data_IF_226170142993
#
_entry.id   IF_226170142993
#
_cell.length_a   1.000
_cell.length_b   1.000
_cell.length_c   1.000
_cell.angle_alpha   90.00
_cell.angle_beta   90.00
_cell.angle_gamma   90.00
#
_symmetry.space_group_name_H-M   'P 1'
#
loop_
_entity.id
_entity.type
_entity.pdbx_description
1 polymer ?
#
# COMPACT_ATOMS: atom_id res chain seq x y z
N UNK A 1 0.89 4.24 19.49
CA UNK A 1 1.31 2.88 19.29
C UNK A 1 2.64 3.34 18.10
N UNK A 2 3.07 2.02 17.86
CA UNK A 2 4.37 2.15 17.06
C UNK A 2 3.67 1.39 16.07
N UNK A 3 4.02 1.55 14.11
CA UNK A 3 3.54 1.20 13.23
C UNK A 3 4.61 -0.02 12.83
N UNK A 4 4.86 -1.01 12.14
CA UNK A 4 5.61 -1.29 11.60
C UNK A 4 6.74 -0.79 10.55
N UNK A 5 5.76 0.53 9.94
CA UNK A 5 6.38 1.44 8.83
C UNK A 5 7.48 2.23 10.08
N UNK A 6 6.82 2.55 11.20
CA UNK A 6 7.65 3.23 11.55
C UNK A 6 9.16 2.49 12.36
N UNK A 7 8.38 1.25 12.46
CA UNK A 7 9.60 0.78 13.57
C UNK A 7 11.00 0.48 12.18
N UNK A 8 10.57 -0.18 10.97
CA UNK A 8 11.24 -0.18 9.70
C UNK A 8 12.33 1.14 9.92
N UNK A 9 11.71 2.33 9.57
CA UNK A 9 12.51 3.37 9.75
C UNK A 9 13.45 3.91 10.67
N UNK A 10 13.15 3.80 11.73
CA UNK A 10 13.91 3.65 13.02
C UNK A 10 15.29 2.47 13.43
N UNK A 11 14.98 1.43 12.36
CA UNK A 11 15.73 0.35 12.51
C UNK A 11 17.28 0.64 12.07
N UNK A 12 18.30 1.14 12.13
CA UNK A 12 19.56 1.42 11.80
C UNK A 12 20.12 -0.26 10.75
N UNK A 13 19.86 -0.36 9.85
CA UNK A 13 19.89 -1.67 9.68
C UNK A 13 21.52 -1.41 8.87
N UNK A 14 22.14 -2.70 8.40
CA UNK A 14 23.45 -3.14 7.86
C UNK A 14 23.41 -2.11 6.61
N UNK A 15 24.54 -2.23 5.48
CA UNK A 15 24.47 -1.29 4.70
C UNK A 15 23.75 -1.99 3.61
N UNK A 16 23.72 -2.93 3.43
CA UNK A 16 22.24 -3.52 2.74
C UNK A 16 21.56 -4.12 2.86
N UNK A 17 21.00 -4.04 4.06
CA UNK A 17 19.61 -4.22 4.79
C UNK A 17 20.12 -5.29 5.81
N UNK A 18 19.24 -5.88 6.44
CA UNK A 18 19.40 -7.33 6.85
C UNK A 18 19.04 -8.28 5.95
N UNK A 19 17.94 -7.98 5.31
CA UNK A 19 17.44 -8.95 4.38
C UNK A 19 17.84 -7.94 3.06
N UNK A 20 19.15 -8.36 2.51
CA UNK A 20 19.44 -7.24 0.96
C UNK A 20 18.44 -7.69 -0.32
N UNK A 21 18.15 -7.07 -0.98
CA UNK A 21 17.23 -6.71 -2.18
C UNK A 21 17.67 -8.10 -2.80
N UNK A 22 19.43 -7.73 -3.14
CA UNK A 22 19.86 -8.93 -4.03
C UNK A 22 19.75 -10.49 -4.04
N UNK A 23 18.96 -10.78 -3.00
CA UNK A 23 18.80 -12.22 -2.52
C UNK A 23 17.64 -12.62 -3.20
N UNK A 24 16.88 -11.33 -3.88
CA UNK A 24 15.84 -11.84 -4.44
C UNK A 24 16.04 -12.19 -5.95
N UNK A 25 15.44 -13.27 -6.37
CA UNK A 25 15.49 -13.16 -7.97
C UNK A 25 14.07 -11.96 -8.21
N UNK A 26 14.68 -11.70 -9.66
CA UNK A 26 14.28 -10.56 -10.31
C UNK A 26 13.65 -10.75 -11.54
N UNK A 27 12.44 -10.81 -12.00
CA UNK A 27 11.67 -10.58 -13.24
C UNK A 27 11.29 -9.49 -13.61
N UNK A 28 11.67 -9.11 -15.05
CA UNK A 28 11.41 -8.34 -15.77
C UNK A 28 10.11 -8.11 -16.57
N UNK A 29 8.67 -7.48 -16.52
CA UNK A 29 7.95 -8.11 -16.91
C UNK A 29 7.87 -6.84 -18.20
N UNK A 30 7.89 -6.06 -18.24
CA UNK A 30 8.05 -5.17 -19.11
C UNK A 30 8.94 -3.86 -18.79
N UNK A 31 9.17 -3.03 -20.13
CA UNK A 31 9.75 -1.66 -19.33
C UNK A 31 8.97 -0.25 -18.51
N UNK A 32 10.13 -0.01 -17.75
CA UNK A 32 9.75 1.09 -16.93
C UNK A 32 8.85 1.90 -17.73
N UNK A 33 7.42 2.71 -17.13
CA UNK A 33 6.56 3.38 -17.51
C UNK A 33 7.18 4.71 -17.37
N UNK A 34 6.94 5.65 -18.85
CA UNK A 34 7.52 7.50 -18.63
C UNK A 34 6.62 7.94 -17.84
N UNK A 35 6.87 8.73 -16.78
CA UNK A 35 6.55 9.42 -15.53
C UNK A 35 6.79 10.70 -15.72
N UNK A 36 7.63 11.40 -16.86
CA UNK A 36 7.79 13.01 -17.23
C UNK A 36 6.36 12.99 -17.49
N UNK A 37 6.25 14.42 -17.00
CA UNK A 37 4.87 14.79 -17.11
C UNK A 37 3.57 14.57 -16.25
N UNK A 38 4.08 14.32 -15.35
CA UNK A 38 2.77 13.44 -14.18
C UNK A 38 2.74 14.55 -13.47
N UNK A 39 1.64 15.19 -13.57
CA UNK A 39 0.52 16.07 -12.57
C UNK A 39 0.21 16.15 -10.79
N UNK A 40 0.49 15.17 -11.01
CA UNK A 40 -0.06 14.12 -9.42
C UNK A 40 0.75 13.45 -8.72
N UNK A 41 1.29 14.07 -7.36
CA UNK A 41 1.96 13.54 -6.79
C UNK A 41 2.36 12.17 -6.43
N UNK A 42 3.74 11.62 -6.99
CA UNK A 42 3.99 9.84 -6.46
C UNK A 42 3.40 8.99 -5.73
N UNK A 43 2.96 9.95 -4.26
CA UNK A 43 2.45 9.42 -3.44
C UNK A 43 0.73 8.68 -3.46
N UNK A 44 0.38 9.89 -4.24
CA UNK A 44 -1.09 10.04 -4.25
C UNK A 44 -1.25 8.89 -5.40
N UNK A 45 -0.48 8.53 -6.49
CA UNK A 45 -0.63 7.84 -7.76
C UNK A 45 -0.39 6.39 -7.00
N UNK A 46 0.63 6.40 -6.12
CA UNK A 46 0.73 5.28 -5.58
C UNK A 46 -0.84 4.58 -4.53
N UNK A 47 -1.16 5.61 -3.94
CA UNK A 47 -2.60 5.20 -3.04
C UNK A 47 -4.16 4.89 -4.62
N UNK A 48 -3.98 5.66 -5.25
CA UNK A 48 -4.89 5.56 -6.41
C UNK A 48 -4.97 4.17 -7.15
N UNK A 49 -3.56 3.98 -7.23
CA UNK A 49 -3.24 2.65 -8.04
C UNK A 49 -3.35 1.38 -7.01
N UNK A 50 -3.09 1.48 -5.81
CA UNK A 50 -3.88 0.23 -4.73
C UNK A 50 -4.76 0.07 -4.77
N UNK A 51 -5.53 1.50 -4.40
CA UNK A 51 -7.19 1.10 -4.36
C UNK A 51 -7.77 0.87 -5.99
N UNK A 52 -7.28 1.05 -7.03
CA UNK A 52 -8.22 0.79 -8.25
C UNK A 52 -8.17 -0.67 -8.34
N UNK A 53 -6.87 -1.24 -8.22
CA UNK A 53 -6.38 -2.49 -7.97
C UNK A 53 -7.06 -3.17 -7.13
N UNK A 54 -7.41 -3.24 -5.87
CA UNK A 54 -8.31 -3.48 -4.93
C UNK A 54 -9.64 -4.46 -6.15
N UNK A 55 -10.35 -2.61 -5.97
CA UNK A 55 -11.41 -2.60 -6.29
C UNK A 55 -11.62 -3.33 -7.42
N UNK A 56 -10.71 -3.30 -8.42
CA UNK A 56 -11.32 -4.86 -9.60
C UNK A 56 -10.73 -5.53 -9.30
N UNK A 57 -10.44 -5.92 -8.05
CA UNK A 57 -10.26 -7.59 -7.49
C UNK A 57 -11.39 -8.06 -6.40
N UNK A 58 -12.64 -7.91 -6.99
CA UNK A 58 -13.79 -8.41 -6.26
C UNK A 58 -13.97 -9.40 -5.17
N UNK A 59 -13.14 -10.06 -4.87
CA UNK A 59 -13.27 -11.11 -3.70
C UNK A 59 -12.78 -10.78 -2.26
N UNK A 60 -12.51 -9.64 -2.13
CA UNK A 60 -11.69 -8.88 -0.79
C UNK A 60 -12.21 -7.92 -0.58
N UNK A 61 -13.46 -7.23 -0.69
CA UNK A 61 -13.93 -6.05 -0.43
C UNK A 61 -14.40 -5.28 0.81
N UNK A 62 -13.96 -6.40 1.90
CA UNK A 62 -14.24 -5.44 3.21
C UNK A 62 -13.68 -4.49 3.29
N UNK A 63 -14.14 -2.96 3.57
CA UNK A 63 -13.78 -1.49 3.93
C UNK A 63 -12.20 -1.09 3.02
N UNK A 64 -12.28 -1.05 1.48
CA UNK A 64 -11.69 -0.88 0.92
C UNK A 64 -11.26 0.47 1.21
N UNK A 65 -12.34 1.82 1.40
CA UNK A 65 -12.24 3.10 1.56
C UNK A 65 -12.34 3.55 2.52
N UNK A 66 -11.82 2.72 3.72
CA UNK A 66 -12.07 2.90 5.27
C UNK A 66 -11.03 3.80 5.57
N UNK A 67 -9.78 3.76 5.36
CA UNK A 67 -8.71 4.51 5.33
C UNK A 67 -9.48 5.99 4.84
N UNK A 68 -9.56 6.43 3.61
CA UNK A 68 -10.03 7.66 2.95
C UNK A 68 -11.28 7.82 4.73
N UNK A 69 -12.35 7.27 4.51
CA UNK A 69 -13.29 7.23 4.79
C UNK A 69 -12.94 8.20 6.30
N UNK A 70 -12.64 7.70 7.30
CA UNK A 70 -12.05 7.90 8.68
C UNK A 70 -11.01 9.28 8.32
N UNK A 71 -10.53 9.34 7.40
CA UNK A 71 -9.47 10.56 7.37
C UNK A 71 -10.53 11.66 7.12
N UNK A 72 -11.82 11.59 5.89
CA UNK A 72 -12.70 12.76 6.33
C UNK A 72 -13.46 12.98 7.47
N UNK A 73 -13.66 11.92 8.30
CA UNK A 73 -14.08 11.89 9.61
C UNK A 73 -13.60 12.88 10.36
N UNK A 74 -11.97 12.84 10.12
CA UNK A 74 -11.20 12.89 11.15
C UNK A 74 -11.02 14.42 10.81
N UNK A 75 -10.88 15.21 9.77
CA UNK A 75 -11.59 16.36 8.93
C UNK A 75 -12.50 17.26 9.65
N UNK A 76 -13.85 16.31 9.79
CA UNK A 76 -14.69 16.47 9.88
C UNK A 76 -14.72 16.81 11.44
N UNK A 77 -14.40 16.31 11.98
CA UNK A 77 -14.20 16.75 13.66
C UNK A 77 -13.03 17.66 14.22
N UNK A 78 -12.30 17.91 13.63
CA UNK A 78 -11.02 18.95 13.43
C UNK A 78 -11.66 20.18 13.37
N UNK A 79 -12.39 20.63 11.86
CA UNK A 79 -13.01 21.71 11.33
C UNK A 79 -14.06 22.23 12.72
N UNK A 80 -14.78 21.58 13.28
CA UNK A 80 -15.50 21.09 14.25
C UNK A 80 -15.20 21.53 15.44
N UNK A 81 -14.08 21.39 15.69
CA UNK A 81 -13.70 21.64 17.20
C UNK A 81 -12.47 22.91 17.14
N UNK A 82 -12.20 23.31 16.01
CA UNK A 82 -11.76 24.41 16.00
C UNK A 82 -12.55 25.76 14.87
N UNK A 83 -14.17 25.16 15.18
CA UNK A 83 -15.03 26.86 14.55
C UNK A 83 -14.40 26.83 13.09
N UNK A 84 -13.85 25.92 12.35
CA UNK A 84 -13.86 26.38 10.86
C UNK A 84 -15.32 25.59 10.48
N UNK A 85 -15.92 26.18 9.34
CA UNK A 85 -16.89 25.48 8.78
C UNK A 85 -16.99 24.10 8.09
N UNK A 86 -17.55 23.70 8.97
CA UNK A 86 -17.78 21.85 8.02
C UNK A 86 -18.16 21.74 7.21
N UNK A 87 -17.64 21.31 6.15
CA UNK A 87 -18.45 20.94 5.07
C UNK A 87 -18.46 19.45 4.73
N UNK A 88 -18.58 18.97 5.82
CA UNK A 88 -19.40 17.25 5.57
C UNK A 88 -18.25 16.13 4.76
N UNK A 89 -17.22 16.16 4.76
CA UNK A 89 -16.22 15.76 3.97
C UNK A 89 -16.25 13.87 4.18
N UNK A 90 -16.57 13.53 5.16
CA UNK A 90 -16.86 12.16 5.21
C UNK A 90 -18.69 12.19 4.40
N UNK A 91 -19.81 12.75 4.12
CA UNK A 91 -20.23 12.37 3.24
C UNK A 91 -20.05 12.59 1.98
N UNK A 92 -19.44 13.88 1.42
CA UNK A 92 -19.20 13.85 0.29
C UNK A 92 -18.03 12.92 -0.11
N UNK A 93 -17.24 12.43 0.36
CA UNK A 93 -16.24 11.19 0.11
C UNK A 93 -17.04 9.97 -0.39
N UNK A 94 -17.74 9.61 0.98
CA UNK A 94 -19.06 8.51 0.66
C UNK A 94 -20.02 8.42 -0.28
N UNK A 95 -20.08 9.81 -1.14
CA UNK A 95 -20.98 10.16 -2.56
C UNK A 95 -19.66 9.78 -3.55
N UNK A 96 -18.62 10.44 -3.56
CA UNK A 96 -18.10 9.88 -4.56
C UNK A 96 -17.63 8.25 -4.69
N UNK A 97 -17.06 7.75 -3.51
CA UNK A 97 -17.69 5.78 -3.71
C UNK A 97 -18.98 5.43 -3.81
N UNK A 98 -20.14 5.98 -3.40
CA UNK A 98 -21.07 5.41 -4.36
C UNK A 98 -21.36 5.69 -5.55
N UNK A 99 -20.64 6.78 -6.12
CA UNK A 99 -20.55 6.86 -7.84
C UNK A 99 -19.81 6.53 -8.56
N UNK A 100 -19.08 5.38 -7.88
CA UNK A 100 -17.78 4.73 -8.95
C UNK A 100 -18.49 3.79 -9.79
N UNK A 101 -18.19 3.57 -11.19
CA UNK A 101 -19.03 2.66 -11.73
C UNK A 101 -17.65 1.09 -11.75
N UNK A 102 -16.64 1.86 -10.64
CA UNK A 102 -15.67 0.19 -10.93
C UNK A 102 -15.06 -0.02 -11.73
N UNK A 103 -14.32 1.27 -13.14
CA UNK A 103 -13.66 0.38 -14.02
C UNK A 103 -12.62 1.24 -14.30
N UNK A 104 -11.81 1.30 -15.04
CA UNK A 104 -10.72 2.20 -15.13
C UNK A 104 -11.33 3.28 -16.59
N UNK A 105 -11.49 3.91 -16.18
CA UNK A 105 -12.37 5.18 -17.01
C UNK A 105 -11.68 6.54 -16.80
N UNK A 106 -11.08 7.60 -17.17
CA UNK A 106 -10.97 8.83 -16.52
C UNK A 106 -11.46 9.33 -15.50
N UNK A 107 -13.18 8.89 -15.24
CA UNK A 107 -13.60 9.52 -14.45
C UNK A 107 -13.30 8.98 -13.35
N UNK A 108 -13.25 7.50 -13.05
CA UNK A 108 -13.30 6.80 -11.51
C UNK A 108 -11.93 6.97 -11.25
N UNK A 109 -11.14 7.38 -12.20
CA UNK A 109 -9.36 6.91 -11.80
C UNK A 109 -9.35 8.47 -11.38
N UNK A 110 -9.96 9.81 -11.36
CA UNK A 110 -10.29 11.02 -11.09
C UNK A 110 -10.88 10.99 -9.46
N UNK A 111 -12.02 10.45 -9.62
CA UNK A 111 -12.44 9.86 -7.70
C UNK A 111 -11.46 9.09 -7.10
N UNK A 112 -11.01 8.29 -7.64
CA UNK A 112 -9.91 7.48 -6.81
C UNK A 112 -8.83 8.20 -5.91
N UNK A 113 -8.37 9.33 -6.78
CA UNK A 113 -7.08 9.85 -6.38
C UNK A 113 -7.92 11.17 -5.52
N UNK A 114 -9.09 11.16 -5.94
CA UNK A 114 -9.51 11.84 -4.69
C UNK A 114 -9.79 11.89 -3.14
N UNK A 115 -10.74 10.15 -3.44
CA UNK A 115 -10.81 9.61 -2.39
C UNK A 115 -9.63 9.60 -1.47
N UNK A 116 -8.59 9.15 -2.55
CA UNK A 116 -7.28 8.93 -1.78
C UNK A 116 -6.30 9.97 -1.11
N UNK A 117 -6.95 11.26 -1.31
CA UNK A 117 -6.33 12.38 -1.13
C UNK A 117 -6.29 12.40 0.36
N UNK A 118 -7.62 11.92 1.09
CA UNK A 118 -8.06 11.81 2.62
C UNK A 118 -7.42 10.75 3.10
N UNK A 119 -6.47 9.87 2.93
CA UNK A 119 -5.34 9.14 3.14
C UNK A 119 -4.50 9.49 5.03
N UNK A 120 -3.92 10.66 3.92
CA UNK A 120 -2.91 11.36 5.11
C UNK A 120 -2.94 11.31 6.02
N UNK A 121 -4.75 12.32 6.26
CA UNK A 121 -5.27 12.84 7.52
C UNK A 121 -5.46 11.81 8.48
N UNK A 122 -5.85 10.25 8.51
CA UNK A 122 -6.05 9.29 9.13
C UNK A 122 -4.28 8.80 9.62
N UNK A 123 -3.60 8.56 8.68
CA UNK A 123 -2.09 8.21 9.09
C UNK A 123 -0.83 9.26 9.08
N UNK A 124 -1.46 10.44 9.12
CA UNK A 124 -0.17 11.14 9.44
C UNK A 124 -0.71 12.64 10.22
N UNK A 125 -2.18 12.13 10.44
CA UNK A 125 -2.70 13.71 10.69
C UNK A 125 -3.17 14.74 10.26
N UNK A 126 -4.19 15.75 10.03
CA UNK A 126 -5.26 16.79 9.50
C UNK A 126 -4.08 17.56 9.11
N UNK A 127 -2.83 18.33 9.66
CA UNK A 127 -1.59 18.73 8.74
C UNK A 127 -0.97 18.27 7.61
N UNK A 128 -1.06 16.93 7.51
CA UNK A 128 -0.84 16.05 5.93
C UNK A 128 -1.74 16.13 5.13
N UNK A 129 -2.82 16.47 5.41
CA UNK A 129 -4.17 16.57 4.05
C UNK A 129 -3.93 17.64 3.35
N UNK A 130 -3.97 17.44 2.11
CA UNK A 130 -3.90 18.51 0.76
C UNK A 130 -5.21 18.18 0.32
N UNK A 131 -6.25 19.27 0.14
CA UNK A 131 -7.27 18.90 -0.64
C UNK A 131 -7.36 19.09 -2.38
N UNK A 132 -7.87 18.14 -2.57
CA UNK A 132 -8.16 17.94 -4.15
C UNK A 132 -8.44 18.85 -5.04
N UNK A 133 -9.03 20.02 -4.58
CA UNK A 133 -9.01 21.07 -5.21
C UNK A 133 -8.03 21.97 -5.29
N UNK A 134 -7.15 22.10 -3.86
CA UNK A 134 -6.08 23.02 -3.74
C UNK A 134 -5.00 22.18 -4.61
N UNK A 135 -5.32 21.08 -4.75
CA UNK A 135 -3.96 20.70 -5.82
C UNK A 135 -4.13 20.69 -7.30
N UNK A 136 -5.32 21.13 -7.48
CA UNK A 136 -5.85 20.85 -9.13
C UNK A 136 -5.49 23.08 -9.59
N UNK A 137 -5.65 23.74 -8.09
CA UNK A 137 -5.29 25.21 -8.50
C UNK A 137 -4.18 25.22 -8.42
N UNK A 138 -2.88 24.41 -8.10
CA UNK A 138 -1.56 24.25 -8.21
C UNK A 138 -0.70 24.02 -9.31
N UNK A 139 -1.17 22.71 -9.64
CA UNK A 139 -1.18 21.46 -10.33
C UNK A 139 -2.03 21.17 -11.70
N UNK A 140 -2.88 22.23 -12.15
CA UNK A 140 -4.00 22.04 -13.25
C UNK A 140 -4.92 20.44 -12.80
N UNK A 141 -5.90 20.44 -13.66
CA UNK A 141 -6.85 19.50 -13.42
C UNK A 141 -6.01 17.84 -14.06
N UNK A 142 -5.86 16.97 -13.31
CA UNK A 142 -5.59 15.76 -13.68
C UNK A 142 -5.21 15.55 -14.96
N UNK A 143 -3.81 15.12 -15.73
CA UNK A 143 -3.46 15.15 -17.44
C UNK A 143 -3.45 13.96 -17.73
N UNK A 144 -3.62 13.60 -19.45
CA UNK A 144 -3.95 12.55 -19.36
C UNK A 144 -2.58 11.53 -19.56
N UNK A 145 -1.32 12.26 -19.30
CA UNK A 145 0.00 10.78 -19.18
C UNK A 145 -0.46 10.58 -17.38
N UNK A 146 -1.16 10.95 -16.52
CA UNK A 146 -1.02 10.65 -15.53
C UNK A 146 -2.10 9.47 -15.17
N UNK A 147 -3.34 9.57 -15.95
CA UNK A 147 -4.08 8.75 -16.57
C UNK A 147 -4.15 7.73 -16.77
N UNK A 148 -3.54 7.93 -17.82
CA UNK A 148 -2.85 6.57 -18.75
C UNK A 148 -1.87 5.40 -18.09
N UNK A 149 -0.88 6.27 -17.39
CA UNK A 149 0.17 5.46 -16.38
C UNK A 149 -0.70 4.89 -15.51
N UNK A 150 -1.73 5.52 -13.96
CA UNK A 150 -2.43 4.98 -13.51
C UNK A 150 -3.51 3.15 -14.12
N UNK A 151 -4.13 3.91 -15.33
CA UNK A 151 -4.34 2.82 -15.86
C UNK A 151 -3.70 1.83 -16.08
N UNK A 152 -2.61 1.85 -16.75
CA UNK A 152 -1.33 0.69 -17.61
C UNK A 152 -1.55 -0.19 -16.39
N UNK A 153 -0.56 0.81 -15.32
CA UNK A 153 -0.29 -0.08 -13.82
C UNK A 153 -1.39 -1.39 -13.51
N UNK A 154 -2.28 -0.65 -13.31
CA UNK A 154 -3.55 -1.45 -12.53
C UNK A 154 -4.15 -2.41 -13.71
N UNK A 155 -3.85 -2.20 -14.69
CA UNK A 155 -4.35 -3.40 -15.66
C UNK A 155 -3.20 -4.48 -16.07
N UNK A 156 -1.82 -4.29 -15.96
CA UNK A 156 -0.67 -4.81 -15.72
C UNK A 156 -0.78 -5.72 -14.26
N UNK A 157 -1.16 -4.99 -13.14
CA UNK A 157 -1.77 -5.80 -11.87
C UNK A 157 -2.51 -7.11 -11.97
N UNK A 158 -3.92 -6.47 -12.60
CA UNK A 158 -4.98 -7.53 -12.71
C UNK A 158 -4.05 -8.65 -14.30
N UNK A 159 -3.77 -8.04 -14.51
CA UNK A 159 -2.98 -9.23 -15.76
C UNK A 159 -1.95 -10.48 -14.67
N UNK A 160 -1.02 -10.14 -13.91
CA UNK A 160 0.14 -10.83 -13.28
C UNK A 160 -0.89 -11.36 -11.95
N UNK A 161 -1.78 -10.72 -11.28
CA UNK A 161 -2.82 -11.59 -9.87
C UNK A 161 -3.74 -12.30 -10.42
N UNK A 162 -3.54 -12.99 -11.40
CA UNK A 162 -4.77 -14.14 -12.12
C UNK A 162 -4.22 -15.26 -11.82
N UNK A 163 -4.76 -16.10 -12.35
CA UNK A 163 -4.62 -17.72 -12.16
C UNK A 163 -3.80 -18.18 -11.04
N UNK A 164 -2.25 -18.72 -10.97
CA UNK A 164 -1.35 -18.84 -10.58
C UNK A 164 -1.20 -17.91 -9.06
N UNK A 165 -1.33 -16.35 -9.16
CA UNK A 165 -0.88 -15.55 -8.46
C UNK A 165 -2.10 -14.98 -7.71
N UNK A 166 -3.36 -15.14 -8.04
CA UNK A 166 -4.32 -14.79 -7.56
C UNK A 166 -4.76 -14.21 -6.19
N UNK A 167 -4.98 -13.30 -5.48
CA UNK A 167 -4.63 -12.60 -4.73
C UNK A 167 -6.08 -13.12 -3.82
N UNK A 168 -5.45 -13.92 -2.86
CA UNK A 168 -6.75 -14.40 -1.94
C UNK A 168 -7.07 -13.67 -0.16
N UNK A 169 -5.92 -12.13 0.01
CA UNK A 169 -6.21 -11.90 1.14
C UNK A 169 -5.85 -10.66 0.42
N UNK A 170 -6.38 -9.69 1.57
CA UNK A 170 -5.64 -7.91 1.27
C UNK A 170 -5.71 -7.52 2.16
N UNK A 171 -4.93 -6.27 2.81
CA UNK A 171 -5.19 -5.61 3.96
C UNK A 171 -5.55 -6.22 5.37
N UNK A 172 -4.25 -7.35 5.37
CA UNK A 172 -4.34 -8.60 6.56
C UNK A 172 -3.77 -7.68 7.72
N UNK A 173 -4.66 -7.27 8.69
CA UNK A 173 -4.05 -6.74 10.16
C UNK A 173 -3.36 -8.03 11.00
N UNK A 174 -2.29 -7.90 11.88
CA UNK A 174 -1.46 -8.56 13.16
C UNK A 174 -2.37 -8.93 14.37
N UNK A 175 -3.28 -8.53 14.50
CA UNK A 175 -4.26 -8.75 15.80
C UNK A 175 -3.95 -9.85 16.41
N UNK A 176 -3.49 -9.77 17.68
CA UNK A 176 -2.68 -10.70 18.30
C UNK A 176 -1.90 -11.12 18.42
N UNK A 177 -0.87 -10.77 17.45
CA UNK A 177 0.51 -11.03 16.80
C UNK A 177 1.58 -9.91 17.06
N UNK A 178 0.81 -9.04 17.31
CA UNK A 178 2.10 -7.77 17.67
C UNK A 178 2.10 -7.63 18.95
N UNK A 179 3.76 -7.16 19.17
CA UNK A 179 4.84 -6.98 20.36
C UNK A 179 4.42 -5.30 21.12
N UNK A 180 5.30 -5.49 21.79
CA UNK A 180 5.66 -4.35 22.72
C UNK A 180 6.24 -3.04 21.86
N UNK A 181 7.09 -3.27 20.46
CA UNK A 181 7.42 -2.34 19.80
C UNK A 181 7.14 -2.02 18.59
N UNK A 182 5.64 -2.89 17.80
CA UNK A 182 4.92 -2.78 16.79
C UNK A 182 3.97 -3.30 17.21
N UNK A 183 3.02 -2.45 17.34
CA UNK A 183 1.48 -2.56 17.63
C UNK A 183 0.31 -2.11 16.40
N UNK A 184 0.78 -1.70 15.38
CA UNK A 184 -0.13 -1.65 14.24
C UNK A 184 0.77 -1.91 13.27
N UNK A 185 -0.20 -2.20 12.19
CA UNK A 185 0.56 -2.90 10.70
C UNK A 185 -0.72 -3.85 9.59
N UNK A 186 -0.77 -3.73 8.67
CA UNK A 186 -0.99 -4.59 7.50
C UNK A 186 -0.16 -4.98 6.28
N UNK A 187 -0.36 -5.80 5.79
CA UNK A 187 0.46 -6.21 4.79
C UNK A 187 -0.87 -5.93 3.67
N UNK A 188 0.03 -5.84 2.10
CA UNK A 188 -0.56 -5.63 0.92
C UNK A 188 -1.31 -6.33 0.40
N UNK A 189 -0.96 -8.06 0.30
CA UNK A 189 -1.78 -9.08 -0.57
C UNK A 189 -1.30 -9.91 0.13
N UNK A 190 -2.01 -11.24 0.17
CA UNK A 190 -1.62 -12.83 0.05
C UNK A 190 -1.60 -13.64 -1.34
N UNK A 191 -1.02 -14.02 -2.24
CA UNK A 191 -1.61 -15.00 -3.24
C UNK A 191 -1.39 -16.31 -2.33
N UNK A 192 -1.71 -17.62 -3.21
CA UNK A 192 -1.67 -18.67 -2.44
C UNK A 192 -0.02 -19.03 -1.90
N UNK A 193 0.69 -18.44 -2.18
CA UNK A 193 2.24 -19.34 -1.68
C UNK A 193 2.80 -17.80 -1.60
N UNK A 194 2.86 -17.15 -1.03
CA UNK A 194 3.27 -15.29 -1.73
C UNK A 194 2.64 -14.21 -1.02
N UNK A 195 3.60 -13.96 0.38
CA UNK A 195 3.00 -12.52 0.71
C UNK A 195 3.59 -11.52 0.01
N UNK A 196 2.69 -9.72 -0.71
CA UNK A 196 3.22 -9.27 -0.92
C UNK A 196 2.82 -7.99 -0.98
N UNK A 197 4.08 -7.02 -1.25
CA UNK A 197 4.42 -6.03 -1.01
C UNK A 197 4.10 -4.68 -2.10
N UNK A 198 3.13 -4.03 -2.55
CA UNK A 198 3.23 -3.06 -3.42
C UNK A 198 3.94 -1.96 -3.61
N UNK A 199 4.81 -1.81 -4.77
CA UNK A 199 5.89 -0.61 -4.41
C UNK A 199 5.32 0.03 -5.66
N UNK A 200 4.91 1.30 -5.57
CA UNK A 200 4.25 2.14 -6.68
C UNK A 200 5.64 3.07 -7.28
N UNK A 201 6.43 2.78 -7.61
CA UNK A 201 8.03 3.78 -7.63
C UNK A 201 8.55 3.48 -9.06
N UNK A 202 9.45 4.37 -9.40
CA UNK A 202 10.11 4.73 -10.39
C UNK A 202 11.78 4.09 -10.04
N UNK A 203 11.83 4.21 -8.71
CA UNK A 203 12.84 3.53 -7.76
C UNK A 203 12.79 1.91 -7.55
N UNK A 204 14.15 0.97 -8.08
CA UNK A 204 14.23 0.13 -7.28
C UNK A 204 13.73 -0.02 -5.42
N UNK A 205 13.07 -1.17 -4.94
CA UNK A 205 13.71 -1.11 -3.37
C UNK A 205 14.22 -1.10 -2.85
N UNK A 206 14.25 -0.50 -1.66
CA UNK A 206 15.25 -0.30 -0.94
C UNK A 206 15.41 -1.57 0.25
N UNK A 207 16.08 -1.35 1.25
CA UNK A 207 16.32 -2.16 2.53
C UNK A 207 15.31 -1.98 3.20
N UNK A 208 14.54 -1.08 3.68
CA UNK A 208 13.12 -0.71 4.59
C UNK A 208 12.18 -1.57 4.07
N UNK A 209 12.00 -1.79 2.69
CA UNK A 209 11.02 -2.56 2.00
C UNK A 209 11.34 -4.03 2.31
N UNK A 210 12.18 -4.98 2.34
CA UNK A 210 12.34 -5.91 2.45
C UNK A 210 12.09 -6.46 3.88
N UNK A 211 12.63 -5.12 5.06
CA UNK A 211 12.57 -5.79 6.39
C UNK A 211 11.30 -5.69 6.81
N UNK A 212 10.49 -4.60 5.90
CA UNK A 212 8.73 -4.57 6.33
C UNK A 212 8.35 -6.02 5.82
N UNK A 213 8.61 -6.28 4.63
CA UNK A 213 7.86 -7.76 4.72
C UNK A 213 8.39 -8.98 5.16
N UNK A 214 9.75 -8.93 5.59
CA UNK A 214 9.98 -9.87 7.04
C UNK A 214 9.33 -9.77 7.97
N UNK A 215 9.54 -8.81 8.71
CA UNK A 215 8.55 -8.13 9.97
C UNK A 215 6.75 -8.64 9.78
N UNK A 216 6.23 -8.13 8.73
CA UNK A 216 4.95 -8.59 8.49
C UNK A 216 4.87 -10.03 7.89
N UNK A 217 5.98 -11.41 7.83
CA UNK A 217 6.30 -12.50 7.79
C UNK A 217 5.98 -13.05 9.28
N UNK A 218 6.50 -12.47 10.04
CA UNK A 218 7.03 -13.03 11.06
C UNK A 218 5.87 -12.48 11.92
N UNK A 219 5.32 -11.62 11.94
CA UNK A 219 3.46 -11.40 12.35
C UNK A 219 2.94 -12.11 12.42
N UNK A 220 2.61 -12.71 11.00
CA UNK A 220 1.67 -13.03 10.56
C UNK A 220 1.45 -14.75 10.71
N UNK A 221 3.23 -15.33 10.63
CA UNK A 221 2.97 -16.57 10.49
C UNK A 221 3.38 -17.26 11.55
N UNK A 222 4.61 -16.80 12.66
CA UNK A 222 4.88 -17.01 14.00
C UNK A 222 4.04 -16.77 15.08
N UNK A 223 3.65 -15.47 15.16
CA UNK A 223 3.03 -14.67 16.08
C UNK A 223 1.45 -14.87 15.66
N UNK A 224 0.97 -14.46 14.54
CA UNK A 224 -0.28 -14.63 14.82
C UNK A 224 -0.81 -15.80 14.37
N UNK A 225 -0.15 -16.77 13.80
CA UNK A 225 -0.28 -17.80 12.99
C UNK A 225 -1.85 -17.74 12.61
N UNK A 226 -1.78 -16.92 11.73
CA UNK A 226 -2.91 -16.54 10.58
C UNK A 226 -2.76 -17.59 9.83
N UNK A 227 -4.14 -18.78 9.51
CA UNK A 227 -4.20 -19.40 8.51
C UNK A 227 -3.88 -19.51 6.96
N UNK A 228 -4.17 -18.09 6.87
CA UNK A 228 -3.65 -17.47 5.26
C UNK A 228 -2.04 -17.18 5.15
N UNK A 229 -1.27 -17.62 6.53
CA UNK A 229 0.25 -17.84 6.32
C UNK A 229 0.45 -18.69 6.00
N UNK A 230 0.06 -20.05 6.42
CA UNK A 230 0.89 -21.09 6.93
C UNK A 230 1.44 -21.84 5.46
N UNK A 231 0.51 -21.37 3.86
CA UNK A 231 1.17 -21.60 2.68
C UNK A 231 1.84 -20.59 1.78
N UNK A 232 2.63 -19.48 2.74
CA UNK A 232 3.11 -18.47 2.50
C UNK A 232 4.99 -19.49 2.09
N UNK A 233 5.31 -19.39 1.57
CA UNK A 233 6.86 -19.81 0.76
C UNK A 233 7.51 -18.87 0.79
N UNK A 234 7.11 -17.61 -0.25
CA UNK A 234 7.97 -16.49 -0.97
C UNK A 234 7.37 -15.21 -0.09
N UNK A 235 8.30 -14.53 0.22
CA UNK A 235 8.15 -13.00 -0.39
C UNK A 235 8.72 -12.45 -1.34
N UNK A 236 7.21 -11.49 -1.76
CA UNK A 236 7.47 -11.09 -2.81
C UNK A 236 7.32 -9.26 -2.85
N UNK A 237 7.55 -8.36 -4.02
CA UNK A 237 7.60 -7.23 -3.83
C UNK A 237 7.32 -7.15 -5.71
N UNK A 238 5.96 -6.79 -5.51
CA UNK A 238 5.33 -6.29 -7.39
C UNK A 238 5.19 -4.59 -7.53
N UNK A 239 6.19 -4.13 -8.57
CA UNK A 239 6.38 -2.86 -8.63
C UNK A 239 6.05 -2.34 -10.28
N UNK A 240 5.00 -2.27 -10.40
CA UNK A 240 3.99 -1.68 -11.33
C UNK A 240 4.53 -0.43 -12.42
N UNK A 241 5.19 0.45 -11.62
CA UNK A 241 6.45 1.62 -12.14
C UNK A 241 7.24 0.75 -12.81
N UNK A 242 8.08 0.18 -12.55
CA UNK A 242 9.42 -0.35 -13.14
C UNK A 242 8.96 -1.73 -14.02
N UNK A 243 8.03 -2.31 -13.98
CA UNK A 243 8.02 -3.41 -14.33
C UNK A 243 8.43 -4.94 -13.78
N UNK A 244 8.60 -4.60 -12.79
CA UNK A 244 9.59 -5.59 -11.53
C UNK A 244 8.84 -6.62 -10.41
N UNK A 245 9.08 -7.68 -10.53
CA UNK A 245 8.60 -8.65 -9.72
C UNK A 245 10.07 -8.84 -8.81
N UNK A 246 10.09 -8.85 -7.75
CA UNK A 246 10.99 -9.26 -6.58
C UNK A 246 10.80 -10.77 -5.78
N UNK A 247 11.14 -11.60 -5.78
CA UNK A 247 10.74 -13.09 -5.04
C UNK A 247 11.54 -13.74 -4.51
N UNK A 248 11.83 -14.00 -2.95
CA UNK A 248 12.50 -14.49 -2.43
C UNK A 248 11.73 -15.54 -1.69
N UNK A 249 12.53 -16.88 -1.50
CA UNK A 249 11.82 -18.16 -1.23
C UNK A 249 12.37 -18.00 0.18
N UNK A 250 11.48 -17.98 1.29
CA UNK A 250 11.71 -17.97 2.66
C UNK A 250 12.50 -18.76 3.36
N UNK A 251 12.48 -20.29 2.55
CA UNK A 251 13.45 -21.18 3.13
C UNK A 251 15.28 -20.76 2.77
N UNK A 252 15.40 -19.93 2.25
CA UNK A 252 16.92 -19.17 1.72
C UNK A 252 16.70 -18.29 2.95
N UNK A 253 16.25 -17.81 3.95
CA UNK A 253 16.16 -16.95 4.74
C UNK A 253 16.62 -17.70 5.97
N UNK A 254 17.83 -16.84 6.84
CA UNK A 254 18.55 -17.20 7.89
C UNK A 254 17.38 -17.40 9.18
N UNK A 255 17.75 -18.54 9.94
CA UNK A 255 16.61 -18.70 11.03
C UNK A 255 16.98 -17.41 12.00
N UNK A 256 18.42 -17.50 12.25
CA UNK A 256 18.77 -16.61 13.26
C UNK A 256 18.40 -15.42 12.78
N UNK A 257 18.12 -14.65 11.48
CA UNK A 257 17.38 -13.24 11.52
C UNK A 257 16.37 -13.01 11.14
N UNK A 258 15.21 -14.25 11.45
CA UNK A 258 14.04 -14.41 12.05
C UNK A 258 13.68 -14.47 13.23
N UNK A 259 14.51 -15.18 13.92
CA UNK A 259 14.28 -14.89 15.65
C UNK A 259 14.96 -13.29 15.87
N UNK A 260 15.69 -12.81 14.97
CA UNK A 260 16.60 -11.27 15.51
C UNK A 260 15.20 -10.41 16.06
N UNK A 261 14.35 -10.34 14.38
CA UNK A 261 13.49 -9.70 14.03
C UNK A 261 12.28 -9.79 15.00
N UNK A 262 11.69 -10.85 15.27
CA UNK A 262 10.76 -11.60 16.54
C UNK A 262 11.22 -10.95 17.70
N UNK A 263 12.61 -11.05 18.61
CA UNK A 263 13.06 -11.10 19.80
C UNK A 263 13.45 -9.26 19.83
N UNK A 264 13.48 -8.60 18.98
CA UNK A 264 14.70 -7.59 18.76
C UNK A 264 13.86 -6.26 18.48
N UNK A 265 12.54 -6.41 17.26
CA UNK A 265 12.13 -5.33 16.34
C UNK A 265 10.89 -5.49 16.19
N UNK A 266 9.75 -6.99 16.70
CA UNK A 266 8.74 -6.73 17.56
C UNK A 266 9.07 -6.61 18.88
N UNK A 267 9.35 -7.65 19.25
CA UNK A 267 8.84 -8.21 20.58
C UNK A 267 8.00 -8.59 21.52
#
# INVERSE_FOLDING_TARGET
>A
MSSVTAVVRKTKQPKNGYLPIKSFEVYSMYEPINRSGENVHPSLVGLAVDYLFRLNNKEVSQSLFSVALEGAMILDNYNLFNGIENNNEFEYVKSLIDSLNNDLSDLDIIKVIEIASYDPAYRAGVQNYTPFQSMIEKNGFVNKITLNNIRFMVTKMIQYFQDENKIIETGSTFIGGYGDNIQTGDCDFLSKDTLWDLKVSKYEPKKEDSLQLLIYYVLGYERCRKISFEHIKYLGIYNPSIGKVYKLEIAKIDKDLIRYVDDQLIQ
#
